data_IF_597699383933
#
_entry.id   IF_597699383933
#
_cell.length_a   1.000
_cell.length_b   1.000
_cell.length_c   1.000
_cell.angle_alpha   90.00
_cell.angle_beta   90.00
_cell.angle_gamma   90.00
#
_symmetry.space_group_name_H-M   'P 1'
#
loop_
_entity.id
_entity.type
_entity.pdbx_description
1 polymer ?
#
# COMPACT_ATOMS: atom_id res chain seq x y z
N UNK A 1 -45.83 93.15 15.68
CA UNK A 1 -44.60 93.64 15.90
C UNK A 1 -44.15 93.36 17.33
N UNK A 2 -42.81 93.47 17.47
CA UNK A 2 -41.84 92.26 18.08
C UNK A 2 -41.64 92.32 19.43
N UNK A 3 -40.83 91.79 19.76
CA UNK A 3 -40.28 90.45 19.88
C UNK A 3 -39.62 89.58 21.19
N UNK A 4 -38.95 88.62 20.43
CA UNK A 4 -38.57 87.48 21.26
C UNK A 4 -38.38 87.20 22.90
N UNK A 5 -38.16 86.13 23.26
CA UNK A 5 -37.45 85.18 24.38
C UNK A 5 -37.38 83.98 24.24
N UNK A 6 -36.43 83.27 24.10
CA UNK A 6 -35.99 81.90 24.46
C UNK A 6 -36.83 81.03 25.20
N UNK A 7 -36.62 79.64 24.68
CA UNK A 7 -36.47 78.16 25.56
C UNK A 7 -35.77 77.56 24.38
N UNK A 8 -34.59 77.42 25.27
CA UNK A 8 -33.27 76.63 24.99
C UNK A 8 -33.95 74.88 25.74
N UNK A 9 -32.79 74.29 25.06
CA UNK A 9 -32.85 72.53 25.52
C UNK A 9 -33.74 71.66 25.21
N UNK A 10 -33.13 70.99 23.86
CA UNK A 10 -31.82 69.53 23.64
C UNK A 10 -32.79 68.47 24.47
N UNK A 11 -32.90 67.52 23.76
CA UNK A 11 -32.54 65.76 23.97
C UNK A 11 -32.30 65.25 23.13
N UNK A 12 -31.26 65.03 22.37
CA UNK A 12 -30.35 64.14 21.19
C UNK A 12 -30.27 63.10 22.06
N UNK A 13 -30.30 61.96 21.73
CA UNK A 13 -30.10 60.69 22.41
C UNK A 13 -29.91 59.35 20.94
N UNK A 14 -29.21 59.97 20.22
CA UNK A 14 -28.53 58.58 19.43
C UNK A 14 -28.45 57.61 20.21
N UNK A 15 -28.34 56.45 20.38
CA UNK A 15 -27.76 55.13 20.50
C UNK A 15 -26.53 55.62 19.39
N UNK A 16 -25.30 55.53 21.19
CA UNK A 16 -23.87 55.24 20.27
C UNK A 16 -23.61 54.55 19.64
N UNK A 17 -23.18 54.21 18.65
CA UNK A 17 -22.65 53.26 17.88
C UNK A 17 -20.85 53.01 18.01
N UNK A 18 -20.98 52.05 19.59
CA UNK A 18 -19.35 52.03 19.65
C UNK A 18 -19.02 50.90 18.80
N UNK A 19 -18.02 52.11 17.77
CA UNK A 19 -17.34 51.42 16.99
C UNK A 19 -15.84 51.96 17.52
N UNK A 20 -15.41 50.71 18.44
CA UNK A 20 -13.75 50.55 18.80
C UNK A 20 -13.75 49.17 19.73
N UNK A 21 -12.47 48.76 18.91
CA UNK A 21 -11.82 47.83 19.89
C UNK A 21 -12.26 46.71 21.09
N UNK A 22 -12.72 45.09 19.91
CA UNK A 22 -11.71 44.12 20.85
C UNK A 22 -11.18 43.22 19.29
N UNK A 23 -10.88 43.87 18.09
CA UNK A 23 -9.71 43.03 16.90
C UNK A 23 -8.68 42.04 18.91
N UNK A 24 -9.03 41.50 19.31
CA UNK A 24 -8.10 39.88 19.57
C UNK A 24 -8.88 38.90 20.35
N UNK A 25 -9.62 37.98 19.10
CA UNK A 25 -9.72 36.46 19.35
C UNK A 25 -9.79 36.29 18.28
N UNK A 26 -8.74 36.47 17.44
CA UNK A 26 -8.50 35.24 16.57
C UNK A 26 -7.69 34.35 17.48
N UNK A 27 -9.10 32.82 17.60
CA UNK A 27 -8.41 32.39 18.05
C UNK A 27 -7.86 31.59 16.98
N UNK A 28 -6.25 31.68 16.29
CA UNK A 28 -5.90 30.54 15.19
C UNK A 28 -6.37 29.14 16.11
N UNK A 29 -7.28 28.05 15.05
CA UNK A 29 -7.03 26.64 15.92
C UNK A 29 -5.17 26.00 15.86
N UNK A 30 -4.90 26.59 17.22
CA UNK A 30 -3.63 25.86 17.18
C UNK A 30 -3.47 24.87 16.56
N UNK A 31 -2.99 24.62 15.40
CA UNK A 31 -1.71 23.63 14.37
C UNK A 31 -1.85 22.92 15.44
N UNK A 32 -2.53 22.08 15.92
CA UNK A 32 -2.64 20.31 15.90
C UNK A 32 -2.08 19.96 14.96
N UNK A 33 -0.53 20.51 14.14
CA UNK A 33 0.71 19.26 13.99
C UNK A 33 0.40 17.86 14.74
N UNK A 34 -0.83 17.37 14.73
CA UNK A 34 -0.18 15.94 14.85
C UNK A 34 0.89 15.65 14.23
N UNK A 35 1.32 14.60 15.53
CA UNK A 35 3.00 14.42 14.99
C UNK A 35 3.37 13.50 13.47
N UNK A 36 3.64 14.57 12.67
CA UNK A 36 3.88 14.31 11.16
C UNK A 36 4.10 13.06 10.80
N UNK A 37 2.71 13.05 10.19
CA UNK A 37 3.02 11.33 9.88
C UNK A 37 4.33 11.13 9.03
N UNK A 38 5.24 10.70 9.55
CA UNK A 38 6.21 9.83 8.97
C UNK A 38 5.67 9.25 8.54
N UNK A 39 5.72 9.35 6.92
CA UNK A 39 4.89 8.05 6.08
C UNK A 39 6.62 7.22 6.09
N UNK A 40 6.82 6.42 6.79
CA UNK A 40 8.17 6.51 6.91
C UNK A 40 8.47 5.07 5.76
N UNK A 41 9.33 4.97 4.70
CA UNK A 41 9.58 4.15 4.28
C UNK A 41 9.82 2.62 4.49
N UNK A 42 9.91 2.86 5.93
CA UNK A 42 9.70 1.50 6.45
C UNK A 42 8.70 0.47 6.73
N UNK A 43 7.67 1.46 6.43
CA UNK A 43 6.35 0.37 6.46
C UNK A 43 6.56 -0.51 4.71
N UNK A 44 7.23 -0.10 3.98
CA UNK A 44 7.33 -1.06 2.75
C UNK A 44 8.42 -1.70 3.03
N UNK A 45 9.28 -1.35 3.89
CA UNK A 45 11.16 -1.51 3.24
C UNK A 45 10.52 -3.13 5.03
N UNK A 46 9.51 -3.10 5.48
CA UNK A 46 9.31 -4.58 6.67
C UNK A 46 8.88 -5.67 5.94
N UNK A 47 7.47 -5.65 5.27
CA UNK A 47 7.28 -6.76 4.63
C UNK A 47 8.64 -6.80 3.66
N UNK A 48 9.24 -6.09 2.42
CA UNK A 48 10.21 -6.41 1.95
C UNK A 48 11.32 -7.45 2.46
N UNK A 49 11.94 -6.87 3.60
CA UNK A 49 13.17 -7.42 4.50
C UNK A 49 12.30 -8.61 4.89
N UNK A 50 10.82 -9.06 5.28
CA UNK A 50 10.41 -10.00 5.70
C UNK A 50 10.04 -11.08 4.66
N UNK A 51 9.70 -10.82 3.44
CA UNK A 51 10.52 -11.58 2.36
C UNK A 51 11.59 -12.10 1.60
N UNK A 52 12.31 -11.20 1.86
CA UNK A 52 13.83 -11.52 1.83
C UNK A 52 14.53 -12.90 3.05
N UNK A 53 14.22 -12.55 3.91
CA UNK A 53 14.30 -12.93 5.10
C UNK A 53 13.50 -14.49 4.90
N UNK A 54 12.27 -15.03 3.74
CA UNK A 54 11.38 -15.76 3.78
C UNK A 54 11.99 -16.20 2.79
N UNK A 55 12.75 -15.77 1.98
CA UNK A 55 13.35 -16.70 0.55
C UNK A 55 14.58 -17.86 1.44
N UNK A 56 15.05 -17.38 2.16
CA UNK A 56 16.14 -18.34 3.07
C UNK A 56 15.49 -19.97 3.61
N UNK A 57 14.16 -19.58 4.35
CA UNK A 57 13.46 -20.94 4.63
C UNK A 57 12.71 -21.21 3.53
N UNK A 58 12.27 -20.49 2.67
CA UNK A 58 11.82 -21.38 1.81
C UNK A 58 12.92 -22.28 0.26
N UNK A 59 14.31 -21.77 0.59
CA UNK A 59 15.03 -22.75 -0.66
C UNK A 59 15.23 -23.77 0.50
N UNK A 60 15.10 -23.92 1.61
CA UNK A 60 15.75 -25.25 2.30
C UNK A 60 14.00 -25.68 2.18
N UNK A 61 13.12 -25.32 2.33
CA UNK A 61 11.87 -26.49 1.90
C UNK A 61 11.69 -26.52 0.73
N UNK A 62 12.19 -25.81 -0.10
CA UNK A 62 11.99 -26.19 -2.08
C UNK A 62 12.87 -27.39 -2.10
N UNK A 63 14.06 -27.46 -1.13
CA UNK A 63 15.36 -28.57 -1.29
C UNK A 63 14.53 -30.06 -0.46
N UNK A 64 13.60 -29.56 0.20
CA UNK A 64 13.06 -30.85 0.79
C UNK A 64 11.67 -31.33 0.09
N UNK A 65 11.01 -30.00 -0.61
CA UNK A 65 9.86 -30.24 -1.74
C UNK A 65 10.24 -31.23 -2.75
N UNK A 66 11.37 -31.13 -3.17
CA UNK A 66 11.64 -31.48 -4.41
C UNK A 66 11.83 -33.27 -3.99
N UNK A 67 12.04 -33.80 -3.04
CA UNK A 67 11.86 -35.23 -2.79
C UNK A 67 10.43 -35.54 -2.88
N UNK A 68 9.32 -34.95 -2.48
CA UNK A 68 8.01 -34.94 -2.20
C UNK A 68 7.49 -35.42 -3.79
N UNK A 69 7.84 -34.91 -4.65
CA UNK A 69 7.41 -35.00 -5.99
C UNK A 69 7.24 -33.23 -7.12
N UNK A 70 6.82 -33.62 -7.85
CA UNK A 70 6.79 -32.13 -9.02
C UNK A 70 5.39 -31.58 -8.07
N UNK A 71 4.03 -32.05 -7.89
CA UNK A 71 2.85 -31.86 -7.87
C UNK A 71 3.01 -31.13 -6.42
N UNK A 72 3.46 -31.65 -5.46
CA UNK A 72 3.55 -29.89 -4.39
C UNK A 72 4.16 -29.04 -4.20
N UNK A 73 5.27 -29.35 -5.38
CA UNK A 73 6.49 -28.25 -5.59
C UNK A 73 5.75 -26.61 -6.64
N UNK A 74 4.84 -27.47 -7.39
CA UNK A 74 3.89 -26.81 -8.35
C UNK A 74 2.98 -25.56 -7.66
N UNK A 75 2.52 -26.28 -6.50
CA UNK A 75 1.40 -25.62 -5.61
C UNK A 75 2.22 -24.38 -5.05
N UNK A 76 3.33 -24.72 -4.09
CA UNK A 76 4.09 -23.77 -3.55
C UNK A 76 4.73 -22.59 -3.89
N UNK A 77 5.35 -23.06 -5.41
CA UNK A 77 6.18 -22.29 -6.56
C UNK A 77 5.54 -22.20 -7.85
N UNK A 78 4.23 -21.61 -7.86
CA UNK A 78 3.51 -21.80 -9.14
C UNK A 78 4.07 -20.57 -10.12
N UNK A 79 5.16 -19.87 -9.89
CA UNK A 79 5.45 -19.10 -10.97
C UNK A 79 6.83 -19.65 -11.38
N UNK A 80 7.45 -20.71 -10.94
CA UNK A 80 8.70 -21.53 -11.07
C UNK A 80 8.10 -22.76 -11.68
N UNK A 81 7.06 -23.15 -11.44
CA UNK A 81 6.52 -24.15 -11.99
C UNK A 81 6.07 -23.95 -13.66
N UNK A 82 5.55 -22.78 -14.20
CA UNK A 82 5.29 -21.85 -14.98
C UNK A 82 6.56 -21.54 -16.38
N UNK A 83 7.81 -21.94 -15.91
CA UNK A 83 9.09 -21.76 -16.34
C UNK A 83 10.06 -22.90 -16.55
N UNK A 84 9.88 -24.00 -15.60
CA UNK A 84 10.31 -25.25 -15.44
C UNK A 84 9.80 -26.17 -16.82
N UNK A 85 8.84 -26.09 -17.30
CA UNK A 85 8.17 -26.45 -17.91
C UNK A 85 8.06 -26.49 -19.62
N UNK A 86 9.61 -25.77 -19.90
CA UNK A 86 9.87 -25.84 -21.74
C UNK A 86 9.00 -24.92 -21.97
N UNK A 87 8.98 -23.38 -21.61
CA UNK A 87 8.03 -22.26 -22.19
C UNK A 87 8.24 -22.16 -23.37
N UNK A 88 6.99 -22.00 -24.25
CA UNK A 88 7.12 -21.83 -25.79
C UNK A 88 8.16 -20.21 -26.18
N UNK A 89 9.23 -21.15 -26.91
CA UNK A 89 10.01 -19.83 -27.38
C UNK A 89 10.87 -19.96 -26.53
N UNK A 90 11.37 -20.23 -25.24
CA UNK A 90 12.76 -19.94 -24.76
C UNK A 90 13.07 -21.10 -24.57
N UNK A 91 14.76 -21.59 -24.91
CA UNK A 91 15.72 -22.10 -24.44
C UNK A 91 15.79 -22.62 -23.10
N UNK A 92 16.25 -24.28 -23.10
CA UNK A 92 16.28 -24.79 -21.90
C UNK A 92 17.11 -24.37 -20.64
N UNK A 93 18.30 -23.34 -21.29
CA UNK A 93 19.22 -22.96 -20.41
C UNK A 93 18.26 -21.47 -19.72
N UNK A 94 17.75 -21.59 -20.42
CA UNK A 94 17.33 -19.65 -19.85
C UNK A 94 16.00 -19.50 -18.83
N UNK A 95 15.34 -20.84 -19.68
CA UNK A 95 14.10 -21.20 -19.09
C UNK A 95 14.78 -21.73 -17.54
N UNK A 96 15.51 -22.87 -17.58
CA UNK A 96 16.31 -23.13 -15.86
C UNK A 96 16.82 -21.87 -15.10
N UNK A 97 17.74 -20.62 -15.90
CA UNK A 97 17.85 -19.26 -15.00
C UNK A 97 16.90 -19.25 -14.61
N UNK A 98 15.99 -18.35 -15.18
CA UNK A 98 14.32 -17.81 -15.03
C UNK A 98 14.31 -18.79 -13.91
N UNK A 99 13.64 -20.24 -13.93
CA UNK A 99 12.85 -20.92 -12.49
C UNK A 99 13.84 -20.84 -11.31
N UNK A 100 15.04 -20.20 -11.81
CA UNK A 100 16.06 -20.40 -10.49
C UNK A 100 15.77 -19.10 -10.18
N UNK A 101 16.13 -18.23 -10.99
CA UNK A 101 15.64 -16.50 -10.70
C UNK A 101 14.49 -16.42 -9.88
N UNK A 102 13.20 -16.93 -10.36
CA UNK A 102 12.26 -16.78 -9.81
C UNK A 102 11.85 -17.42 -8.40
N UNK A 103 12.79 -18.62 -8.06
CA UNK A 103 12.74 -19.41 -7.05
C UNK A 103 12.97 -18.68 -5.47
N UNK A 104 13.85 -17.72 -6.00
CA UNK A 104 14.45 -16.55 -4.97
C UNK A 104 13.45 -15.27 -4.95
N UNK A 105 13.33 -15.05 -5.86
CA UNK A 105 12.68 -14.09 -6.42
C UNK A 105 10.95 -13.73 -6.19
N UNK A 106 10.33 -14.77 -5.96
CA UNK A 106 8.94 -14.71 -5.67
C UNK A 106 8.28 -13.90 -4.48
N UNK A 107 9.51 -14.14 -3.33
CA UNK A 107 9.21 -13.98 -1.60
C UNK A 107 9.73 -12.27 -1.32
N UNK A 108 10.64 -11.84 -2.23
CA UNK A 108 10.85 -10.25 -2.24
C UNK A 108 9.91 -10.12 -2.93
N UNK A 109 9.33 -10.66 -4.14
CA UNK A 109 7.98 -9.52 -4.84
C UNK A 109 6.86 -9.67 -4.22
N UNK A 110 6.32 -10.61 -3.50
CA UNK A 110 5.37 -10.71 -2.83
C UNK A 110 5.58 -9.53 -1.47
N UNK A 111 6.52 -9.87 -0.94
CA UNK A 111 6.95 -8.78 0.44
C UNK A 111 6.55 -6.99 -0.23
N UNK A 112 6.84 -6.86 -1.62
CA UNK A 112 7.24 -5.55 -2.26
C UNK A 112 6.02 -5.35 -2.22
N UNK A 113 4.94 -6.73 -2.99
CA UNK A 113 3.78 -6.13 -3.65
C UNK A 113 3.14 -5.61 -1.91
N UNK A 114 3.10 -6.95 -1.06
CA UNK A 114 2.38 -6.52 0.68
C UNK A 114 2.71 -4.93 0.88
N UNK A 115 4.20 -4.81 1.07
CA UNK A 115 4.34 -3.46 1.37
C UNK A 115 4.02 -2.16 0.91
N UNK A 116 4.01 -2.14 -1.06
CA UNK A 116 2.98 -1.10 -1.30
C UNK A 116 1.42 -1.15 -1.01
N UNK A 117 0.76 -2.31 -1.06
CA UNK A 117 -0.62 -2.24 -0.94
C UNK A 117 -1.09 -1.72 0.48
N UNK A 118 -0.25 -2.04 1.73
CA UNK A 118 -0.07 -1.95 2.98
C UNK A 118 0.23 -0.11 3.17
N UNK A 119 1.48 0.22 2.35
CA UNK A 119 1.40 1.52 2.36
C UNK A 119 0.25 2.31 1.38
N UNK A 120 -0.49 1.93 0.39
CA UNK A 120 -1.15 2.41 -0.21
C UNK A 120 -3.03 2.92 0.23
N UNK A 121 -2.93 1.71 1.30
CA UNK A 121 -4.07 1.36 1.75
C UNK A 121 -4.44 1.09 3.47
N UNK A 122 -3.78 1.33 4.01
CA UNK A 122 -3.33 0.96 5.24
C UNK A 122 -3.81 -0.31 5.97
N UNK A 123 -4.27 -1.45 4.82
CA UNK A 123 -5.42 -2.38 5.72
C UNK A 123 -4.56 -3.76 4.92
N UNK A 124 -4.09 -4.24 6.58
CA UNK A 124 -3.29 -5.91 6.15
C UNK A 124 -3.72 -6.75 5.41
N UNK A 125 -5.36 -6.66 5.37
CA UNK A 125 -6.15 -7.54 5.10
C UNK A 125 -6.50 -7.34 3.22
N UNK A 126 -5.80 -6.12 2.66
CA UNK A 126 -6.25 -5.94 1.57
C UNK A 126 -4.58 -6.33 0.64
N UNK A 127 -3.50 -6.09 1.39
CA UNK A 127 -2.34 -7.06 1.07
C UNK A 127 -2.25 -8.57 1.41
N UNK A 128 -3.16 -9.18 2.24
CA UNK A 128 -2.97 -10.57 2.16
C UNK A 128 -3.91 -10.89 1.00
N UNK A 129 -5.10 -10.37 0.68
CA UNK A 129 -5.98 -10.89 -0.52
C UNK A 129 -4.96 -10.71 -1.64
N UNK A 130 -4.11 -9.25 -2.16
CA UNK A 130 -3.18 -9.00 -2.66
C UNK A 130 -2.46 -9.97 -3.33
N UNK A 131 -1.75 -10.73 -2.38
CA UNK A 131 -0.25 -11.45 -2.21
C UNK A 131 -1.82 -13.08 -2.75
N UNK A 132 -2.38 -13.29 -1.98
CA UNK A 132 -3.11 -14.64 -2.35
C UNK A 132 -3.66 -14.61 -3.77
N UNK A 133 -4.09 -13.21 -4.10
CA UNK A 133 -4.85 -13.16 -5.60
C UNK A 133 -3.56 -13.47 -6.47
N UNK A 134 -2.57 -12.87 -6.47
CA UNK A 134 -1.16 -13.05 -7.48
C UNK A 134 -1.32 -14.40 -7.19
N UNK A 135 -0.48 -15.36 -6.27
CA UNK A 135 -0.26 -16.81 -5.73
C UNK A 135 -1.34 -17.60 -6.70
N UNK A 136 -2.65 -17.49 -6.33
CA UNK A 136 -4.09 -18.17 -7.18
C UNK A 136 -3.84 -18.15 -8.52
N UNK A 137 -3.34 -16.66 -9.08
CA UNK A 137 -3.17 -16.50 -10.32
C UNK A 137 -2.52 -17.08 -10.99
N UNK A 138 -1.18 -17.13 -10.35
CA UNK A 138 -0.06 -18.06 -10.83
C UNK A 138 0.03 -19.61 -11.08
N UNK A 139 -1.16 -19.98 -9.97
CA UNK A 139 -1.82 -21.62 -9.91
C UNK A 139 -2.33 -21.80 -11.13
N UNK A 140 -3.62 -20.64 -11.41
CA UNK A 140 -4.67 -21.15 -12.55
C UNK A 140 -3.76 -20.81 -13.86
N UNK A 141 -2.31 -20.52 -14.10
CA UNK A 141 -1.92 -20.16 -15.33
C UNK A 141 -1.23 -21.48 -15.56
N UNK A 142 -0.25 -22.09 -14.81
CA UNK A 142 0.21 -23.09 -14.45
C UNK A 142 -1.02 -24.69 -14.86
N UNK A 143 -1.95 -24.31 -14.19
CA UNK A 143 -2.85 -25.18 -14.96
C UNK A 143 -3.89 -25.26 -15.91
N UNK A 144 -3.79 -23.91 -16.44
CA UNK A 144 -3.94 -24.04 -18.09
C UNK A 144 -3.05 -24.06 -19.10
N UNK A 145 -1.43 -24.08 -18.52
CA UNK A 145 -0.63 -24.49 -19.56
C UNK A 145 -0.33 -25.86 -19.54
N UNK A 146 -0.97 -26.90 -18.54
CA UNK A 146 -0.62 -27.76 -18.37
C UNK A 146 -1.64 -28.36 -19.17
N UNK A 147 -3.08 -28.10 -19.26
CA UNK A 147 -3.78 -28.63 -20.14
C UNK A 147 -3.35 -28.36 -21.51
N UNK A 148 -2.88 -27.11 -21.84
CA UNK A 148 -3.17 -26.60 -22.88
C UNK A 148 -1.54 -27.67 -23.79
N UNK A 149 -0.31 -28.41 -23.03
CA UNK A 149 0.21 -29.17 -23.05
C UNK A 149 -0.34 -30.84 -23.57
N UNK A 150 -1.60 -31.12 -22.76
CA UNK A 150 -2.22 -32.41 -22.43
C UNK A 150 -2.79 -33.01 -23.71
N UNK A 151 -3.34 -31.74 -24.63
CA UNK A 151 -3.43 -32.12 -26.74
C UNK A 151 -2.40 -31.80 -27.03
#
# INVERSE_FOLDING_TARGET
MPPAKARSRARNTRPKQDSRARTAQRRSPAQRRGPAQDHSVWQVLLPLALGIAATFGTVRLAAILTFMGPQPFSLLYPWVALFSGHPVGLSYDNASALSQMLLYLQFPLYGLLAGIVLFATRRFWRAVTAIFAVHIFGILLVLLMSLLRGH
#
